data_IF_244429968576
#
_entry.id   IF_244429968576
#
_cell.length_a   1.000
_cell.length_b   1.000
_cell.length_c   1.000
_cell.angle_alpha   90.00
_cell.angle_beta   90.00
_cell.angle_gamma   90.00
#
_symmetry.space_group_name_H-M   'P 1'
#
loop_
_entity.id
_entity.type
_entity.pdbx_description
1 polymer ?
#
# COMPACT_ATOMS: atom_id res chain seq x y z
N UNK A 1 -3.11 -1.09 -11.24
CA UNK A 1 -4.30 -1.00 -10.38
C UNK A 1 -4.32 -1.80 -9.41
N UNK A 2 -4.16 -3.20 -9.64
CA UNK A 2 -4.42 -3.99 -8.27
C UNK A 2 -2.99 -3.44 -7.06
N UNK A 3 -2.11 -3.31 -7.66
CA UNK A 3 -0.75 -2.78 -6.49
C UNK A 3 -1.45 -1.56 -6.10
N UNK A 4 -1.80 -0.26 -6.61
CA UNK A 4 -2.33 0.94 -6.48
C UNK A 4 -3.13 0.79 -5.55
N UNK A 5 -4.34 0.24 -5.35
CA UNK A 5 -5.87 -0.15 -4.72
C UNK A 5 -5.13 -0.66 -3.06
N UNK A 6 -3.96 -1.23 -3.34
CA UNK A 6 -3.64 -1.91 -2.41
C UNK A 6 -2.81 -1.21 -1.28
N UNK A 7 -2.29 -0.60 -1.81
CA UNK A 7 -1.04 0.41 -1.28
C UNK A 7 -2.06 2.25 -1.03
N UNK A 8 -2.92 2.79 -1.68
CA UNK A 8 -3.99 3.59 -1.29
C UNK A 8 -4.61 2.99 -0.30
N UNK A 9 -5.27 2.24 0.18
CA UNK A 9 -6.55 2.12 1.50
C UNK A 9 -5.33 1.88 2.36
N UNK A 10 -4.65 1.72 2.91
CA UNK A 10 -3.70 1.97 4.16
C UNK A 10 -2.89 3.40 4.27
N UNK A 11 -3.02 3.68 3.21
CA UNK A 11 -1.76 4.47 2.82
C UNK A 11 -2.91 6.06 3.72
N UNK A 12 -4.15 6.32 3.01
CA UNK A 12 -5.17 7.46 3.17
C UNK A 12 -5.78 7.07 4.65
N UNK A 13 -5.72 6.01 5.40
CA UNK A 13 -5.71 5.52 6.54
C UNK A 13 -4.81 6.01 7.40
N UNK A 14 -3.87 5.35 7.82
CA UNK A 14 -2.61 5.64 8.59
C UNK A 14 -2.19 7.21 8.23
N UNK A 15 -1.40 7.48 6.86
CA UNK A 15 -0.53 8.22 6.66
C UNK A 15 -0.87 9.49 7.44
N UNK A 16 -1.80 10.66 7.52
CA UNK A 16 -2.58 11.87 7.63
C UNK A 16 -2.33 11.60 9.09
N UNK A 17 -2.80 10.95 9.84
CA UNK A 17 -2.96 10.97 11.65
C UNK A 17 -1.33 10.71 11.76
N UNK A 18 -0.51 9.92 11.68
CA UNK A 18 0.72 9.68 11.83
C UNK A 18 1.90 11.03 11.32
N UNK A 19 1.92 10.98 10.07
CA UNK A 19 2.54 12.53 9.63
C UNK A 19 2.14 14.04 10.43
N UNK A 20 0.94 14.17 10.72
CA UNK A 20 0.45 15.15 11.37
C UNK A 20 0.67 15.47 12.68
N UNK A 21 0.44 14.27 13.42
CA UNK A 21 1.19 13.88 14.85
C UNK A 21 2.63 13.99 15.21
N UNK A 22 3.34 13.89 13.96
CA UNK A 22 4.90 14.12 14.41
C UNK A 22 5.42 15.12 13.83
N UNK A 23 4.65 15.51 12.52
CA UNK A 23 5.70 16.72 11.73
C UNK A 23 4.73 17.94 11.77
N UNK A 24 3.62 17.89 12.27
CA UNK A 24 2.54 19.21 12.80
C UNK A 24 2.21 19.28 11.38
N UNK A 25 2.51 20.71 10.95
CA UNK A 25 2.39 22.00 9.99
C UNK A 25 3.21 21.29 8.65
N UNK A 26 4.18 20.86 9.14
CA UNK A 26 5.03 20.92 8.13
C UNK A 26 4.93 18.79 7.32
N UNK A 27 3.73 18.15 8.02
CA UNK A 27 3.65 17.04 7.47
C UNK A 27 3.48 16.43 5.91
N UNK A 28 3.20 17.58 5.44
CA UNK A 28 2.90 17.78 3.88
C UNK A 28 4.28 17.55 2.85
N UNK A 29 5.21 17.39 3.68
CA UNK A 29 6.73 17.35 2.76
C UNK A 29 7.22 15.98 2.71
N UNK A 30 6.17 15.35 4.22
CA UNK A 30 6.89 13.79 3.54
C UNK A 30 6.11 12.93 3.06
N UNK A 31 5.44 12.74 1.95
CA UNK A 31 5.20 12.85 0.75
C UNK A 31 6.13 13.03 -0.24
N UNK A 32 6.18 13.97 0.03
CA UNK A 32 7.85 14.57 -1.59
C UNK A 32 8.90 13.46 -1.17
N UNK A 33 9.46 13.76 0.19
CA UNK A 33 10.04 12.62 1.06
C UNK A 33 10.08 11.71 0.73
N UNK A 34 8.90 10.78 0.56
CA UNK A 34 8.82 9.77 0.59
C UNK A 34 8.66 9.24 -0.91
N UNK A 35 8.88 9.97 -1.97
CA UNK A 35 8.88 9.64 -3.29
C UNK A 35 10.60 9.10 -3.91
N UNK A 36 11.12 9.71 -3.62
CA UNK A 36 12.45 8.93 -4.13
C UNK A 36 12.77 7.77 -3.76
N UNK A 37 12.56 7.46 -2.46
CA UNK A 37 12.98 6.30 -1.77
C UNK A 37 11.97 5.20 -2.87
N UNK A 38 10.89 5.29 -2.69
CA UNK A 38 9.39 4.84 -3.58
C UNK A 38 9.80 4.58 -5.16
N UNK A 39 10.18 5.40 -5.61
CA UNK A 39 10.80 4.87 -7.54
C UNK A 39 11.89 3.91 -7.28
N UNK A 40 13.03 4.42 -6.13
CA UNK A 40 13.77 3.84 -6.79
C UNK A 40 13.53 1.97 -6.06
N UNK A 41 13.00 1.80 -4.98
CA UNK A 41 12.38 0.66 -4.72
C UNK A 41 11.80 -0.09 -5.96
N UNK A 42 10.74 0.49 -6.64
CA UNK A 42 9.97 0.51 -7.45
C UNK A 42 10.81 -0.21 -8.77
N UNK A 43 11.57 0.60 -8.65
CA UNK A 43 12.55 0.16 -10.43
C UNK A 43 13.62 -0.66 -9.74
N UNK A 44 14.15 -0.86 -8.76
CA UNK A 44 14.67 -2.42 -8.61
C UNK A 44 14.10 -3.53 -8.57
N UNK A 45 12.40 -3.35 -8.67
CA UNK A 45 11.88 -5.02 -8.10
C UNK A 45 11.43 -4.83 -9.38
N UNK A 46 11.40 -3.70 -10.09
CA UNK A 46 10.58 -3.90 -12.35
C UNK A 46 11.97 -4.17 -12.35
N UNK A 47 13.37 -3.80 -12.41
CA UNK A 47 14.60 -4.29 -13.03
C UNK A 47 14.84 -5.84 -12.80
N UNK A 48 14.24 -6.32 -11.93
CA UNK A 48 14.45 -7.80 -10.87
C UNK A 48 13.14 -8.70 -11.97
N UNK A 49 12.35 -8.07 -11.84
CA UNK A 49 10.94 -8.73 -12.72
C UNK A 49 11.62 -8.87 -14.32
N UNK A 50 12.01 -8.19 -14.37
CA UNK A 50 12.34 -8.10 -16.07
C UNK A 50 12.87 -8.90 -16.43
N UNK A 51 14.23 -9.02 -15.14
CA UNK A 51 15.02 -10.35 -15.86
C UNK A 51 14.55 -11.98 -15.75
N UNK A 52 14.24 -11.90 -14.41
CA UNK A 52 13.93 -13.48 -13.77
C UNK A 52 12.24 -13.64 -14.34
N UNK A 53 11.42 -12.95 -14.64
CA UNK A 53 9.68 -13.26 -15.06
C UNK A 53 8.87 -13.34 -13.67
N UNK A 54 9.37 -12.26 -12.29
CA UNK A 54 8.88 -12.80 -11.22
C UNK A 54 9.92 -12.94 -9.94
N UNK A 55 9.66 -12.11 -9.02
CA UNK A 55 10.23 -11.82 -7.63
C UNK A 55 11.03 -12.98 -7.29
N UNK A 56 9.74 -14.18 -7.11
CA UNK A 56 9.99 -15.45 -6.27
C UNK A 56 11.22 -16.18 -7.58
N UNK A 57 11.47 -16.27 -8.72
CA UNK A 57 12.38 -16.51 -8.97
C UNK A 57 13.71 -15.75 -9.10
N UNK A 58 13.50 -14.72 -9.16
CA UNK A 58 14.89 -13.55 -8.90
C UNK A 58 15.38 -14.11 -8.00
N UNK A 59 14.58 -13.99 -6.27
CA UNK A 59 15.93 -15.22 -5.50
C UNK A 59 16.03 -15.93 -5.55
N UNK A 60 15.08 -17.49 -6.31
CA UNK A 60 15.80 -18.21 -6.35
C UNK A 60 17.22 -18.60 -7.10
N UNK A 61 17.38 -17.62 -8.57
CA UNK A 61 18.81 -17.32 -9.43
C UNK A 61 19.30 -16.90 -8.62
N UNK A 62 19.55 -15.80 -7.88
CA UNK A 62 20.47 -14.67 -6.92
C UNK A 62 21.15 -15.89 -5.30
N UNK A 63 20.06 -16.37 -5.00
CA UNK A 63 21.03 -16.61 -3.50
C UNK A 63 20.44 -18.56 -3.70
N UNK A 64 20.21 -18.68 -4.93
CA UNK A 64 19.71 -20.44 -5.02
C UNK A 64 18.88 -21.25 -4.33
N UNK A 65 17.86 -21.99 -4.71
CA UNK A 65 17.16 -22.72 -4.53
C UNK A 65 16.76 -22.93 -3.09
N UNK A 66 17.30 -23.02 -2.07
CA UNK A 66 17.23 -23.36 -0.69
C UNK A 66 16.87 -22.25 -0.14
N UNK A 67 17.80 -20.95 -0.18
CA UNK A 67 17.81 -20.01 0.41
C UNK A 67 17.22 -18.57 -0.16
N UNK A 68 16.88 -18.76 -1.13
CA UNK A 68 15.60 -18.14 -2.60
C UNK A 68 14.34 -18.53 -1.53
N UNK A 69 13.89 -20.01 -1.25
CA UNK A 69 12.85 -20.30 -0.95
C UNK A 69 12.28 -20.17 1.42
N UNK A 70 13.43 -19.56 1.55
CA UNK A 70 14.07 -19.29 2.80
C UNK A 70 13.22 -17.68 2.63
N UNK A 71 13.66 -16.70 1.74
CA UNK A 71 13.37 -15.73 1.80
C UNK A 71 12.01 -15.56 1.19
N UNK A 72 11.33 -16.11 0.53
CA UNK A 72 10.29 -16.40 0.16
C UNK A 72 9.31 -16.71 1.19
N UNK A 73 9.43 -17.63 2.04
CA UNK A 73 8.85 -17.85 3.48
C UNK A 73 8.77 -16.66 4.22
N UNK A 74 9.98 -16.02 4.48
CA UNK A 74 9.76 -14.51 5.21
C UNK A 74 9.10 -13.71 4.79
N UNK A 75 8.52 -13.32 3.73
CA UNK A 75 7.70 -12.73 2.77
C UNK A 75 6.57 -13.00 3.02
N UNK A 76 6.16 -14.47 2.85
CA UNK A 76 4.69 -15.02 3.22
C UNK A 76 4.60 -14.49 4.60
N UNK A 77 5.42 -14.96 5.59
CA UNK A 77 5.28 -14.65 7.03
C UNK A 77 4.39 -12.94 7.43
N UNK A 78 5.40 -12.36 6.89
CA UNK A 78 5.16 -11.10 6.80
C UNK A 78 3.42 -10.57 6.17
N UNK A 79 3.67 -11.37 5.08
CA UNK A 79 1.87 -10.86 4.04
C UNK A 79 1.31 -11.61 5.30
N UNK A 80 1.47 -12.53 5.78
CA UNK A 80 0.29 -13.08 6.55
C UNK A 80 0.34 -11.79 8.03
N UNK A 81 1.24 -11.49 8.71
CA UNK A 81 1.40 -10.69 9.75
C UNK A 81 -0.03 -9.21 9.00
N UNK A 82 0.44 -8.78 8.25
CA UNK A 82 -0.29 -7.78 7.92
C UNK A 82 -1.26 -7.69 7.33
N UNK A 83 -2.47 -8.76 6.84
CA UNK A 83 -3.40 -9.48 6.66
C UNK A 83 -3.81 -9.20 8.13
N UNK A 84 -3.20 -10.43 9.54
CA UNK A 84 -3.71 -10.08 10.33
C UNK A 84 -4.33 -8.71 11.12
N UNK A 85 -2.92 -7.70 11.10
CA UNK A 85 -3.12 -6.45 11.37
C UNK A 85 -4.23 -5.50 10.92
N UNK A 86 -4.39 -5.62 9.51
CA UNK A 86 -5.45 -4.88 8.55
C UNK A 86 -6.76 -5.50 9.13
N UNK A 87 -6.81 -7.03 9.41
CA UNK A 87 -8.22 -7.29 9.68
C UNK A 87 -8.50 -6.31 10.98
N UNK A 88 -7.65 -6.68 11.78
CA UNK A 88 -7.94 -6.08 13.40
C UNK A 88 -8.48 -4.64 13.05
N UNK A 89 -7.55 -3.77 12.67
CA UNK A 89 -7.80 -2.71 12.36
C UNK A 89 -9.63 -2.21 11.20
N UNK A 90 -9.67 -3.35 10.84
CA UNK A 90 -11.30 -3.55 10.12
C UNK A 90 -12.19 -3.26 11.01
N UNK A 91 -11.40 -4.82 11.90
CA UNK A 91 -12.96 -4.90 12.95
C UNK A 91 -13.20 -3.95 14.22
N UNK A 92 -12.05 -2.86 14.27
CA UNK A 92 -12.39 -2.20 14.86
C UNK A 92 -12.91 -0.76 14.78
N UNK A 93 -12.92 -0.65 13.57
CA UNK A 93 -13.35 0.55 12.57
C UNK A 93 -14.92 -0.05 12.51
N UNK A 94 -15.70 -0.83 12.08
CA UNK A 94 -16.96 -1.33 12.09
C UNK A 94 -17.29 -1.25 13.55
N UNK A 95 -16.42 -1.71 14.62
CA UNK A 95 -17.64 -1.18 15.67
C UNK A 95 -17.47 0.17 16.31
N UNK A 96 -16.46 1.03 15.80
CA UNK A 96 -16.34 2.45 15.89
C UNK A 96 -17.53 3.02 15.00
N UNK A 97 -18.54 2.42 13.35
CA UNK A 97 -18.89 2.91 12.89
C UNK A 97 -20.41 2.81 13.54
N UNK A 98 -20.94 2.24 14.53
CA UNK A 98 -22.60 1.97 15.22
C UNK A 98 -22.24 0.60 15.28
N UNK A 99 -21.74 -0.47 15.17
CA UNK A 99 -21.88 -1.89 15.19
C UNK A 99 -21.09 -2.25 17.13
N UNK A 100 -21.50 -1.54 17.55
CA UNK A 100 -20.78 -1.67 19.41
C UNK A 100 -20.77 -2.72 20.16
N UNK A 101 -22.28 -3.40 19.78
CA UNK A 101 -22.70 -4.45 20.30
C UNK A 101 -22.15 -6.24 19.83
N UNK A 102 -21.62 -5.98 18.41
CA UNK A 102 -21.09 -7.07 18.03
C UNK A 102 -19.87 -7.04 18.14
N UNK A 103 -19.30 -8.75 18.02
CA UNK A 103 -18.19 -9.26 18.37
C UNK A 103 -17.35 -9.31 17.34
N UNK A 104 -16.28 -8.43 17.84
CA UNK A 104 -15.06 -8.87 16.54
C UNK A 104 -14.66 -9.67 16.02
N UNK A 105 -14.52 -10.78 16.14
CA UNK A 105 -14.38 -11.96 15.50
C UNK A 105 -15.90 -12.43 14.78
N UNK A 106 -16.78 -11.38 14.48
CA UNK A 106 -17.77 -11.76 12.94
C UNK A 106 -16.99 -11.17 11.87
N UNK A 107 -16.93 -9.71 12.58
CA UNK A 107 -15.83 -9.04 11.15
C UNK A 107 -14.77 -9.98 10.72
N UNK A 108 -14.31 -10.04 11.30
CA UNK A 108 -12.66 -10.99 10.92
C UNK A 108 -13.44 -12.42 10.00
N UNK A 109 -14.43 -13.20 10.58
CA UNK A 109 -15.02 -14.09 10.00
C UNK A 109 -14.93 -13.62 8.28
N UNK A 110 -16.24 -12.67 7.95
CA UNK A 110 -16.68 -12.05 7.12
C UNK A 110 -15.68 -11.77 6.13
N UNK A 111 -14.11 -10.71 6.86
CA UNK A 111 -13.25 -10.70 5.98
C UNK A 111 -12.28 -11.92 5.67
N UNK A 112 -12.26 -12.72 6.40
CA UNK A 112 -11.55 -14.15 6.42
C UNK A 112 -12.34 -14.65 4.98
N UNK A 113 -13.59 -14.88 4.79
CA UNK A 113 -14.21 -15.45 3.84
C UNK A 113 -14.34 -14.89 2.74
N UNK A 114 -14.39 -13.62 2.27
CA UNK A 114 -13.75 -12.85 1.16
C UNK A 114 -12.74 -12.98 0.70
N UNK A 115 -11.93 -13.27 1.49
CA UNK A 115 -10.34 -13.46 1.52
C UNK A 115 -9.82 -14.41 0.92
N UNK A 116 -10.77 -15.76 1.54
CA UNK A 116 -10.36 -17.27 0.48
C UNK A 116 -11.39 -17.00 -0.51
N UNK A 117 -12.61 -16.59 -0.30
CA UNK A 117 -13.42 -16.55 -1.92
C UNK A 117 -12.96 -16.08 -2.81
N UNK A 118 -11.81 -14.69 -2.42
CA UNK A 118 -11.40 -14.13 -3.56
C UNK A 118 -9.81 -14.91 -4.36
N UNK A 119 -8.85 -15.45 -3.43
CA UNK A 119 -7.87 -16.30 -3.31
C UNK A 119 -7.91 -17.70 -4.08
N UNK A 120 -9.17 -17.93 -4.38
CA UNK A 120 -9.50 -18.99 -5.12
C UNK A 120 -9.94 -18.96 -6.62
N UNK A 121 -9.96 -17.70 -6.98
CA UNK A 121 -10.47 -16.89 -7.78
C UNK A 121 -9.45 -16.65 -9.11
N UNK A 122 -9.48 -16.75 -10.38
CA UNK A 122 -8.65 -16.41 -11.45
C UNK A 122 -7.98 -14.79 -11.03
N UNK A 123 -6.76 -14.62 -11.57
CA UNK A 123 -6.08 -13.33 -11.07
C UNK A 123 -6.98 -12.20 -11.81
N UNK A 124 -7.38 -12.70 -12.41
CA UNK A 124 -8.35 -11.58 -14.06
C UNK A 124 -9.53 -11.06 -13.26
N UNK A 125 -9.92 -11.65 -12.43
CA UNK A 125 -11.29 -11.54 -11.42
C UNK A 125 -11.23 -10.88 -10.21
N UNK A 126 -9.57 -11.12 -9.33
CA UNK A 126 -9.03 -10.55 -8.61
C UNK A 126 -9.14 -8.85 -8.93
N UNK A 127 -8.18 -8.55 -10.25
CA UNK A 127 -7.83 -7.42 -11.15
C UNK A 127 -9.10 -6.52 -11.53
N UNK A 128 -10.26 -6.91 -12.05
CA UNK A 128 -11.63 -6.40 -12.11
C UNK A 128 -12.19 -5.71 -10.53
N UNK A 129 -12.05 -6.70 -9.70
CA UNK A 129 -12.54 -6.71 -8.44
C UNK A 129 -11.79 -4.95 -7.59
N UNK A 130 -10.52 -5.05 -8.34
CA UNK A 130 -9.59 -3.87 -7.99
C UNK A 130 -9.25 -2.59 -8.44
N UNK A 131 -9.93 -2.91 -10.12
CA UNK A 131 -10.85 -1.69 -10.66
C UNK A 131 -12.06 -0.97 -10.34
N UNK A 132 -12.84 -1.75 -9.79
CA UNK A 132 -14.29 -1.19 -9.21
C UNK A 132 -13.52 -0.30 -8.16
N UNK A 133 -13.01 -1.26 -6.77
CA UNK A 133 -12.76 -0.41 -5.56
C UNK A 133 -11.52 0.75 -5.76
N UNK A 134 -10.98 1.00 -6.75
CA UNK A 134 -10.06 1.72 -7.30
C UNK A 134 -10.84 3.05 -7.35
N UNK A 135 -11.92 2.65 -8.38
CA UNK A 135 -13.21 4.34 -9.03
C UNK A 135 -13.75 4.08 -7.90
N UNK A 136 -14.37 3.40 -6.95
CA UNK A 136 -15.01 4.24 -5.53
C UNK A 136 -13.60 4.85 -4.89
N UNK A 137 -12.54 4.34 -4.67
CA UNK A 137 -11.86 4.96 -3.83
C UNK A 137 -11.26 5.89 -4.35
N UNK A 138 -11.17 6.39 -5.48
CA UNK A 138 -10.78 7.31 -6.44
C UNK A 138 -11.76 8.71 -5.98
N UNK A 139 -12.80 8.21 -6.69
CA UNK A 139 -14.09 8.91 -6.16
C UNK A 139 -13.92 9.86 -4.90
N UNK A 140 -13.98 8.88 -3.93
CA UNK A 140 -14.32 9.34 -2.43
C UNK A 140 -12.77 9.95 -1.85
N UNK A 141 -12.13 9.79 -2.57
CA UNK A 141 -10.67 10.69 -2.26
C UNK A 141 -10.35 12.26 -2.85
N UNK A 142 -11.38 11.88 -4.03
CA UNK A 142 -11.47 13.27 -4.66
C UNK A 142 -12.24 14.09 -4.46
N UNK A 143 -13.40 13.72 -3.54
CA UNK A 143 -14.21 14.23 -2.72
C UNK A 143 -13.94 15.30 -1.69
N UNK A 144 -12.99 14.32 -0.72
CA UNK A 144 -12.43 14.69 0.47
C UNK A 144 -11.22 15.88 0.23
N UNK A 145 -10.34 15.51 -0.70
CA UNK A 145 -9.54 16.34 -1.66
C UNK A 145 -10.55 17.82 -1.45
N UNK A 146 -11.47 17.89 -2.51
CA UNK A 146 -12.49 18.91 -2.61
C UNK A 146 -12.83 19.63 -2.04
N UNK A 147 -12.97 18.82 -0.97
CA UNK A 147 -13.97 19.84 0.62
C UNK A 147 -12.82 20.35 1.16
N UNK A 148 -11.28 19.32 1.56
CA UNK A 148 -10.43 19.60 2.42
C UNK A 148 -9.66 21.04 1.27
N UNK A 149 -9.97 21.23 0.15
CA UNK A 149 -9.26 22.65 -0.55
C UNK A 149 -10.11 23.61 -0.02
N UNK A 150 -11.92 23.73 0.47
CA UNK A 150 -12.95 24.54 0.49
C UNK A 150 -12.13 25.35 1.86
N UNK A 151 -11.72 24.37 3.22
CA UNK A 151 -11.36 24.81 4.21
C UNK A 151 -10.03 24.96 4.34
N UNK A 152 -9.00 24.80 3.17
CA UNK A 152 -7.90 25.10 3.30
C UNK A 152 -7.00 26.43 3.55
N UNK A 153 -6.62 27.18 5.63
CA UNK A 153 -6.30 27.51 5.25
C UNK A 153 -4.74 27.75 4.62
N UNK A 154 -4.11 28.67 3.92
CA UNK A 154 -2.81 28.60 3.38
C UNK A 154 -1.59 29.35 4.51
N UNK A 155 -2.35 29.75 5.78
CA UNK A 155 -0.85 30.44 6.52
C UNK A 155 -0.81 29.25 7.20
N UNK A 156 -1.61 27.68 7.15
CA UNK A 156 -0.86 26.29 7.83
C UNK A 156 0.16 25.84 7.15
N UNK A 157 0.32 26.26 5.56
CA UNK A 157 1.17 25.19 4.73
C UNK A 157 3.15 25.99 4.77
N UNK A 158 2.73 27.43 5.40
CA UNK A 158 3.83 27.97 5.47
C UNK A 158 4.04 29.14 6.47
N UNK A 159 5.04 29.48 7.38
CA UNK A 159 6.14 29.38 7.06
C UNK A 159 7.07 27.32 7.68
N UNK A 160 7.73 26.99 6.84
CA UNK A 160 8.61 25.74 6.65
C UNK A 160 9.56 26.23 7.43
N UNK A 161 9.94 25.61 8.61
CA UNK A 161 11.63 26.16 9.70
C UNK A 161 12.02 24.89 9.46
N UNK A 162 13.52 25.52 9.53
CA UNK A 162 14.43 24.13 9.45
C UNK A 162 14.30 23.45 10.46
N UNK A 163 14.18 23.97 11.55
CA UNK A 163 13.61 23.38 12.96
C UNK A 163 12.63 22.06 12.78
N UNK A 164 11.80 22.00 11.70
CA UNK A 164 10.91 20.48 11.40
C UNK A 164 11.66 19.46 10.88
N UNK A 165 13.00 19.49 10.25
CA UNK A 165 13.83 18.90 9.56
C UNK A 165 13.05 17.20 10.17
N UNK A 166 13.92 17.25 11.28
CA UNK A 166 14.24 16.42 12.08
C UNK A 166 12.75 15.19 12.41
N UNK A 167 11.75 16.40 12.33
CA UNK A 167 10.53 15.58 13.01
C UNK A 167 9.55 15.08 11.56
N UNK A 168 10.04 15.80 10.24
CA UNK A 168 9.88 15.86 9.08
C UNK A 168 10.01 14.21 8.15
N UNK A 169 11.66 14.12 8.69
CA UNK A 169 12.70 13.07 8.01
C UNK A 169 11.86 11.54 8.95
N UNK A 170 11.59 11.75 10.18
CA UNK A 170 10.80 10.93 10.95
C UNK A 170 9.98 10.32 10.72
N UNK A 171 9.02 11.33 10.48
CA UNK A 171 7.50 11.11 9.64
C UNK A 171 7.75 10.47 8.65
N UNK A 172 8.84 10.84 7.38
CA UNK A 172 8.84 10.13 6.13
C UNK A 172 9.08 8.54 6.24
N UNK A 173 9.36 8.09 7.49
CA UNK A 173 9.36 6.54 7.89
C UNK A 173 8.60 6.08 7.32
N UNK A 174 7.48 6.23 8.17
CA UNK A 174 5.79 5.32 7.86
C UNK A 174 5.21 5.67 6.37
N UNK A 175 5.64 6.17 5.66
CA UNK A 175 5.29 6.74 4.41
C UNK A 175 5.84 5.68 3.67
N UNK A 176 7.29 5.82 3.51
CA UNK A 176 8.28 4.72 3.03
C UNK A 176 7.74 3.31 3.45
N UNK A 177 7.66 2.92 4.32
CA UNK A 177 6.89 1.49 5.01
C UNK A 177 5.86 1.41 4.67
N UNK A 178 4.91 2.28 4.38
CA UNK A 178 3.47 1.75 3.80
C UNK A 178 3.82 1.23 2.92
N UNK A 179 4.97 2.45 1.41
CA UNK A 179 5.19 2.18 -0.18
C UNK A 179 5.83 0.90 -0.07
N UNK A 180 6.95 0.60 0.95
CA UNK A 180 7.41 -0.42 0.49
C UNK A 180 6.82 -2.00 0.15
N UNK A 181 5.48 -1.79 1.01
CA UNK A 181 4.25 -2.90 0.75
C UNK A 181 4.36 -3.60 -0.61
N UNK A 182 4.41 -2.16 -1.75
CA UNK A 182 4.60 -2.36 -3.39
C UNK A 182 5.50 -3.43 -3.88
N UNK A 183 6.30 -4.27 -3.07
CA UNK A 183 7.27 -5.06 -3.23
C UNK A 183 6.63 -6.61 -3.68
N UNK A 184 5.36 -6.76 -2.66
CA UNK A 184 4.47 -7.82 -2.85
C UNK A 184 4.01 -7.82 -4.36
N UNK A 185 3.85 -6.73 -4.93
CA UNK A 185 3.24 -6.94 -6.36
C UNK A 185 4.45 -7.68 -7.51
N UNK A 186 5.23 -7.29 -7.10
CA UNK A 186 6.88 -8.31 -7.72
C UNK A 186 6.41 -9.51 -8.16
N UNK A 187 5.90 -10.48 -6.43
CA UNK A 187 5.43 -11.73 -6.97
C UNK A 187 4.22 -11.86 -7.90
N UNK A 188 3.76 -11.43 -8.29
CA UNK A 188 2.37 -11.53 -8.74
C UNK A 188 2.94 -11.14 -10.66
N UNK A 189 4.40 -11.00 -10.93
CA UNK A 189 4.94 -10.65 -12.45
C UNK A 189 5.03 -11.84 -12.92
N UNK A 190 5.26 -13.02 -12.24
CA UNK A 190 5.38 -14.16 -13.52
C UNK A 190 4.15 -14.55 -13.96
N UNK A 191 2.59 -14.38 -13.60
CA UNK A 191 1.65 -14.28 -14.01
C UNK A 191 1.15 -13.44 -14.86
N UNK A 192 1.85 -12.14 -15.37
CA UNK A 192 1.70 -10.90 -15.66
C UNK A 192 1.89 -11.32 -17.49
N UNK A 193 0.99 -11.96 -18.87
CA UNK A 193 1.90 -12.02 -20.05
C UNK A 193 1.94 -10.40 -20.50
N UNK A 194 3.43 -10.16 -20.78
CA UNK A 194 3.95 -9.64 -21.60
C UNK A 194 3.49 -9.29 -22.46
N UNK A 195 2.74 -7.86 -22.78
CA UNK A 195 1.94 -7.49 -24.28
C UNK A 195 3.04 -6.43 -24.11
N UNK A 196 3.94 -6.28 -25.83
CA UNK A 196 5.23 -5.02 -25.87
C UNK A 196 4.57 -3.94 -26.03
N UNK A 197 4.19 -2.75 -25.14
CA UNK A 197 3.43 -2.13 -25.39
C UNK A 197 3.15 -1.66 -24.19
N UNK A 198 3.09 -2.22 -23.49
CA UNK A 198 1.94 -2.41 -22.10
C UNK A 198 3.09 -1.51 -20.52
N UNK A 199 3.99 -1.35 -20.97
CA UNK A 199 5.15 -0.82 -19.80
C UNK A 199 4.95 0.46 -19.99
N UNK A 200 4.02 1.39 -20.59
CA UNK A 200 4.79 2.88 -20.34
C UNK A 200 3.06 3.01 -19.99
N UNK A 201 1.76 2.48 -20.02
CA UNK A 201 0.42 2.40 -19.74
C UNK A 201 0.17 2.09 -18.45
N UNK A 202 1.23 1.40 -17.54
CA UNK A 202 1.06 0.81 -16.42
C UNK A 202 2.05 1.87 -15.15
N UNK A 203 2.15 2.55 -15.62
CA UNK A 203 2.68 3.85 -14.58
C UNK A 203 2.28 5.68 -14.84
N UNK A 204 1.16 5.24 -15.37
CA UNK A 204 -0.08 6.45 -15.35
C UNK A 204 -1.35 5.47 -15.07
#
# INVERSE_FOLDING_TARGET
>A
MILFTALLSPAVRALPGWTVGTAGESAWLTGILAFPPFLLLGWMVFSLCRRSGGLAQAYQDAFGPLAGKVVIVIYLSWALFLLCAEGRLYAERMLSAGYRSAAPWVFLLVLLGVVLWMGRRKLGAFARAAEICYLVLALTLGLVLLFSILDMSPEHVLPVWITDVPAVTAATLMPVGVLSCGVFGGFLGGNVTRRSGDAGRGLL
#
